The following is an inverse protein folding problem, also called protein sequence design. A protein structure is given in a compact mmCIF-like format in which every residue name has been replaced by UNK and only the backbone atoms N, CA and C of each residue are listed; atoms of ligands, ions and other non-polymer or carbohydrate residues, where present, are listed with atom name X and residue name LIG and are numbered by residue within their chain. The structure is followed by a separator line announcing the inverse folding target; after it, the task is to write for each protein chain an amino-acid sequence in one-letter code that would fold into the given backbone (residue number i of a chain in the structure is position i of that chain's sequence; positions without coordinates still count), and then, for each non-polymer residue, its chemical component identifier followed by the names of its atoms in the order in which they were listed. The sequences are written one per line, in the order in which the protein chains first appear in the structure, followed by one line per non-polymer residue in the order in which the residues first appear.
data_IF_659859302531
#
_entry.id   IF_659859302531
#
_cell.length_a   1.000
_cell.length_b   1.000
_cell.length_c   1.000
_cell.angle_alpha   90.00
_cell.angle_beta   90.00
_cell.angle_gamma   90.00
#
_symmetry.space_group_name_H-M   'P 1'
#
loop_
_entity.id
_entity.type
_entity.pdbx_description
1 polymer ?
#
# COMPACT_ATOMS: atom_id res chain seq x y z
N UNK A 1 -39.02 21.45 -58.17
CA UNK A 1 -37.49 22.10 -57.74
C UNK A 1 -37.92 22.26 -56.07
N UNK A 2 -36.80 22.28 -55.44
CA UNK A 2 -36.43 23.07 -53.56
C UNK A 2 -36.86 21.18 -52.98
N UNK A 3 -35.58 20.75 -52.67
CA UNK A 3 -35.40 19.78 -51.80
C UNK A 3 -35.58 20.17 -50.34
N UNK A 4 -36.39 19.37 -49.67
CA UNK A 4 -35.75 19.18 -48.15
C UNK A 4 -35.71 17.63 -47.34
N UNK A 5 -34.35 17.41 -47.29
CA UNK A 5 -33.65 16.24 -47.03
C UNK A 5 -33.70 16.82 -45.09
N UNK A 6 -34.28 15.64 -44.08
CA UNK A 6 -33.82 15.77 -42.76
C UNK A 6 -33.10 14.91 -42.52
N UNK A 7 -31.86 14.43 -42.33
CA UNK A 7 -31.47 13.52 -41.72
C UNK A 7 -31.27 13.44 -40.55
N UNK A 8 -31.39 12.44 -39.80
CA UNK A 8 -31.68 11.86 -38.71
C UNK A 8 -30.37 11.36 -37.90
N UNK A 9 -29.45 11.90 -37.07
CA UNK A 9 -28.11 11.13 -36.78
C UNK A 9 -28.18 9.72 -35.99
N UNK A 10 -27.84 8.68 -36.76
CA UNK A 10 -27.86 7.57 -36.36
C UNK A 10 -26.09 7.55 -35.01
N UNK A 11 -26.78 8.19 -33.74
CA UNK A 11 -25.41 8.38 -32.69
C UNK A 11 -24.89 6.93 -32.57
N UNK A 12 -23.87 6.41 -32.77
CA UNK A 12 -22.89 5.15 -32.56
C UNK A 12 -23.26 4.90 -30.68
N UNK A 13 -23.84 4.20 -30.45
CA UNK A 13 -23.52 3.37 -29.02
C UNK A 13 -22.02 3.12 -28.75
N UNK A 14 -21.18 3.81 -28.27
CA UNK A 14 -20.14 3.32 -27.87
C UNK A 14 -20.08 2.25 -26.77
N UNK A 15 -19.58 1.11 -27.56
CA UNK A 15 -19.92 -0.04 -26.36
C UNK A 15 -18.94 0.07 -25.26
N UNK A 16 -19.06 0.44 -23.65
CA UNK A 16 -18.64 0.60 -22.77
C UNK A 16 -18.16 -1.30 -22.44
N UNK A 17 -16.88 -1.68 -23.29
CA UNK A 17 -16.42 -2.48 -22.95
C UNK A 17 -15.36 -2.65 -22.00
N UNK A 18 -15.77 -3.16 -20.70
CA UNK A 18 -15.07 -3.39 -19.87
C UNK A 18 -13.99 -4.25 -19.86
N UNK A 19 -12.94 -4.58 -19.88
CA UNK A 19 -11.95 -5.43 -20.89
C UNK A 19 -12.07 -6.31 -19.63
N UNK A 20 -12.65 -7.29 -19.82
CA UNK A 20 -13.04 -8.59 -19.12
C UNK A 20 -11.36 -9.26 -19.01
N UNK A 21 -10.91 -8.81 -17.55
CA UNK A 21 -9.90 -9.26 -17.63
C UNK A 21 -9.51 -10.88 -17.98
N UNK A 22 -8.12 -10.45 -18.69
CA UNK A 22 -7.42 -11.86 -19.19
C UNK A 22 -7.67 -13.12 -17.76
N UNK A 23 -8.38 -14.09 -17.63
CA UNK A 23 -8.38 -15.14 -16.72
C UNK A 23 -7.05 -16.12 -16.88
N UNK A 24 -6.08 -15.43 -16.06
CA UNK A 24 -4.71 -16.37 -16.11
C UNK A 24 -5.04 -17.24 -14.94
N UNK A 25 -4.75 -18.44 -15.37
CA UNK A 25 -5.38 -19.78 -14.18
C UNK A 25 -4.09 -19.69 -13.42
N UNK A 26 -4.35 -20.74 -12.22
CA UNK A 26 -3.55 -21.11 -11.30
C UNK A 26 -1.97 -20.88 -10.99
N UNK A 27 -1.41 -20.64 -12.78
CA UNK A 27 0.36 -20.70 -12.82
C UNK A 27 0.77 -19.34 -12.64
N UNK A 28 -0.39 -18.23 -13.72
CA UNK A 28 0.14 -17.07 -13.40
C UNK A 28 0.39 -16.21 -11.72
N UNK A 29 -0.61 -16.85 -11.03
CA UNK A 29 -0.91 -16.58 -9.93
C UNK A 29 0.69 -16.72 -9.06
N UNK A 30 1.07 -17.64 -9.59
CA UNK A 30 1.97 -18.20 -9.10
C UNK A 30 3.30 -17.52 -9.26
N UNK A 31 3.19 -17.29 -10.57
CA UNK A 31 4.42 -16.50 -10.98
C UNK A 31 4.39 -15.10 -10.45
N UNK A 32 3.54 -14.44 -10.17
CA UNK A 32 3.13 -13.16 -9.80
C UNK A 32 3.69 -13.27 -8.44
N UNK A 33 3.05 -14.07 -7.38
CA UNK A 33 4.03 -14.30 -6.39
C UNK A 33 5.24 -14.62 -5.82
N UNK A 34 5.97 -15.38 -6.75
CA UNK A 34 7.61 -15.77 -7.08
C UNK A 34 8.13 -14.11 -6.96
N UNK A 35 7.61 -12.97 -7.94
CA UNK A 35 8.03 -12.04 -8.71
C UNK A 35 8.15 -11.24 -7.33
N UNK A 36 6.58 -11.20 -6.89
CA UNK A 36 6.66 -9.84 -5.72
C UNK A 36 7.19 -10.24 -4.23
N UNK A 37 8.02 -11.70 -4.15
CA UNK A 37 8.82 -12.50 -3.25
C UNK A 37 10.26 -11.94 -3.34
N UNK A 38 10.30 -11.80 -4.71
CA UNK A 38 11.94 -11.76 -5.27
C UNK A 38 12.03 -10.20 -5.39
N UNK A 39 11.47 -8.71 -4.95
CA UNK A 39 11.34 -7.67 -5.28
C UNK A 39 12.47 -7.18 -4.40
N UNK A 40 13.21 -6.27 -5.51
CA UNK A 40 14.78 -5.88 -4.59
C UNK A 40 14.07 -4.69 -3.98
N UNK A 41 15.02 -4.79 -2.45
CA UNK A 41 14.42 -3.02 -1.59
C UNK A 41 15.48 -2.34 -2.53
N UNK A 42 15.05 -0.98 -2.64
CA UNK A 42 15.33 -0.29 -3.54
C UNK A 42 16.84 0.40 -2.50
N UNK A 43 17.23 2.23 -2.79
CA UNK A 43 18.31 2.25 -2.33
C UNK A 43 18.03 2.49 -0.14
N UNK A 44 19.07 2.74 0.81
CA UNK A 44 18.90 2.70 1.66
C UNK A 44 18.04 3.99 2.25
N UNK A 45 17.22 3.60 3.26
CA UNK A 45 16.25 4.54 3.60
C UNK A 45 16.90 5.52 4.72
N UNK A 46 17.39 6.46 4.22
CA UNK A 46 18.06 7.37 5.67
C UNK A 46 16.91 8.26 6.20
N UNK A 47 16.69 7.63 7.41
CA UNK A 47 15.72 8.02 8.13
C UNK A 47 16.56 8.49 9.68
N UNK A 48 16.97 9.57 10.26
CA UNK A 48 17.67 10.33 10.98
C UNK A 48 17.26 9.40 12.24
N UNK A 49 15.99 9.39 12.57
CA UNK A 49 15.66 8.79 14.19
C UNK A 49 15.39 7.48 14.43
N UNK A 50 14.78 6.82 13.41
CA UNK A 50 14.61 5.58 13.76
C UNK A 50 15.61 4.60 13.15
N UNK A 51 16.62 5.18 12.31
CA UNK A 51 17.45 4.66 11.38
C UNK A 51 17.35 3.18 11.16
N UNK A 52 16.02 2.79 10.44
CA UNK A 52 15.27 1.61 10.07
C UNK A 52 16.33 1.06 9.17
N UNK A 53 17.17 1.40 8.28
CA UNK A 53 18.20 0.55 7.60
C UNK A 53 18.87 0.14 8.05
N UNK A 54 19.46 0.38 9.40
CA UNK A 54 20.77 -0.57 10.32
C UNK A 54 20.10 -0.98 11.12
N UNK A 55 18.77 -1.09 11.61
CA UNK A 55 17.85 -1.62 12.72
C UNK A 55 17.60 -3.12 12.06
N UNK A 56 17.03 -3.21 10.35
CA UNK A 56 17.07 -4.39 10.01
C UNK A 56 17.90 -4.52 9.04
N UNK A 57 18.29 -5.81 8.97
CA UNK A 57 19.26 -6.86 8.37
C UNK A 57 18.11 -7.21 7.04
N UNK A 58 19.35 -6.90 5.88
CA UNK A 58 18.93 -7.33 4.56
C UNK A 58 18.00 -8.77 4.50
N UNK A 59 18.48 -9.52 4.90
CA UNK A 59 17.97 -11.03 5.11
C UNK A 59 16.05 -11.22 6.09
N UNK A 60 16.37 -10.24 6.79
CA UNK A 60 15.13 -9.79 8.13
C UNK A 60 14.37 -9.05 7.05
N UNK A 61 14.24 -8.55 6.50
CA UNK A 61 13.45 -7.66 5.53
C UNK A 61 12.80 -8.55 4.43
N UNK A 62 13.69 -9.37 3.47
CA UNK A 62 13.64 -10.90 2.96
C UNK A 62 12.65 -11.34 3.44
N UNK A 63 12.68 -11.90 4.68
CA UNK A 63 12.32 -13.07 5.57
C UNK A 63 10.87 -12.49 5.53
N UNK A 64 10.72 -11.51 5.97
CA UNK A 64 9.18 -10.55 6.36
C UNK A 64 9.13 -9.94 5.04
N UNK A 65 9.37 -9.82 3.57
CA UNK A 65 8.50 -9.95 2.69
C UNK A 65 7.99 -10.89 1.96
N UNK A 66 8.26 -12.55 1.74
CA UNK A 66 8.22 -14.23 1.90
C UNK A 66 7.17 -14.27 2.54
N UNK A 67 7.39 -13.86 4.19
CA UNK A 67 6.48 -14.22 4.78
C UNK A 67 4.83 -13.42 4.11
N UNK A 68 4.97 -11.92 4.27
CA UNK A 68 3.78 -11.39 3.72
C UNK A 68 3.16 -11.44 2.65
N UNK A 69 3.85 -11.83 1.40
CA UNK A 69 3.40 -12.32 0.11
C UNK A 69 3.22 -13.93 0.48
N UNK A 70 3.41 -15.09 1.61
CA UNK A 70 2.89 -16.09 1.80
C UNK A 70 1.56 -16.01 2.08
N UNK A 71 1.02 -14.76 2.78
CA UNK A 71 -0.32 -15.06 3.25
C UNK A 71 -1.61 -15.19 1.66
N UNK A 72 -2.36 -15.96 1.85
CA UNK A 72 -3.14 -16.25 1.44
C UNK A 72 -4.26 -15.36 -0.07
N UNK A 73 -4.93 -14.55 0.88
CA UNK A 73 -5.79 -13.69 0.58
C UNK A 73 -5.39 -12.47 0.81
N UNK A 74 -6.51 -11.18 0.14
CA UNK A 74 -5.62 -9.87 -0.21
C UNK A 74 -6.11 -9.49 1.52
N UNK A 75 -7.37 -10.39 1.83
CA UNK A 75 -7.96 -10.18 3.94
C UNK A 75 -7.04 -10.38 5.15
N UNK A 76 -6.25 -11.47 4.59
CA UNK A 76 -5.26 -11.63 5.16
C UNK A 76 -3.94 -10.98 5.38
N UNK A 77 -3.95 -10.32 4.12
CA UNK A 77 -2.47 -9.64 3.91
C UNK A 77 -3.02 -8.22 4.92
N UNK A 78 -4.49 -7.78 4.44
CA UNK A 78 -4.47 -6.26 5.30
C UNK A 78 -4.95 -6.53 6.90
N UNK A 79 -5.36 -7.51 7.53
CA UNK A 79 -5.08 -7.46 8.27
C UNK A 79 -4.00 -7.41 9.35
N UNK A 80 -2.55 -8.47 8.58
CA UNK A 80 -1.38 -8.39 8.66
C UNK A 80 -1.23 -6.84 8.92
N UNK A 81 -1.43 -5.95 7.63
CA UNK A 81 -0.38 -4.73 7.75
C UNK A 81 -1.18 -3.71 8.56
N UNK A 82 -2.80 -4.43 9.10
CA UNK A 82 -3.46 -3.73 10.20
C UNK A 82 -2.86 -3.43 11.59
N UNK A 83 -2.81 -5.22 11.70
CA UNK A 83 -1.77 -5.24 13.23
C UNK A 83 -0.44 -4.42 13.10
N UNK A 84 0.23 -4.02 12.71
CA UNK A 84 1.57 -3.56 12.20
C UNK A 84 1.36 -1.67 12.49
N UNK A 85 0.21 -1.27 11.90
CA UNK A 85 0.24 -0.18 12.28
C UNK A 85 -0.93 0.24 13.29
N UNK A 86 -0.77 1.26 14.46
CA UNK A 86 -1.29 1.94 15.66
C UNK A 86 -1.36 3.02 15.24
N UNK A 87 -3.05 3.66 15.40
CA UNK A 87 -3.57 4.92 15.27
C UNK A 87 -3.00 5.73 16.43
N UNK A 88 -2.50 6.76 16.15
CA UNK A 88 -1.89 7.68 17.44
C UNK A 88 -3.51 9.04 17.15
N UNK A 89 -3.78 9.10 18.85
CA UNK A 89 -4.68 10.84 18.50
C UNK A 89 -3.77 11.50 18.81
N UNK A 90 -4.63 12.67 17.50
CA UNK A 90 -3.31 13.82 17.74
C UNK A 90 -3.87 14.66 18.85
N UNK A 91 -2.67 14.44 20.12
CA UNK A 91 -2.64 14.78 21.13
C UNK A 91 -2.95 16.88 21.71
N UNK A 92 -1.86 17.27 20.35
CA UNK A 92 -2.14 19.03 20.29
C UNK A 92 -1.57 19.26 19.00
N UNK A 93 -2.43 20.21 18.41
CA UNK A 93 -2.44 21.27 17.04
C UNK A 93 -1.34 22.03 17.62
N UNK A 94 -0.20 22.97 16.85
CA UNK A 94 0.16 24.24 16.65
C UNK A 94 0.21 24.51 15.30
N UNK A 95 -1.11 24.87 14.53
CA UNK A 95 -0.80 25.68 13.50
C UNK A 95 -1.06 27.15 13.75
N UNK A 96 0.46 27.63 12.74
CA UNK A 96 -0.11 29.78 13.20
C UNK A 96 -0.79 30.19 12.33
N UNK A 97 -1.42 28.86 11.38
CA UNK A 97 -3.02 29.85 10.52
C UNK A 97 -4.05 29.69 11.58
N UNK A 98 -4.84 29.95 11.30
CA UNK A 98 -6.18 30.63 11.53
C UNK A 98 -7.25 29.08 11.44
N UNK A 99 -7.96 28.50 12.02
CA UNK A 99 -8.55 27.38 11.91
C UNK A 99 -9.24 26.78 10.69
N UNK A 100 -10.02 27.79 10.05
CA UNK A 100 -10.18 27.91 8.75
C UNK A 100 -9.61 27.40 7.43
N UNK A 101 -8.13 28.05 7.60
CA UNK A 101 -7.50 27.79 6.73
C UNK A 101 -6.06 26.60 7.28
N UNK A 102 -6.48 25.99 8.50
CA UNK A 102 -5.61 25.16 8.66
C UNK A 102 -5.80 23.52 8.22
N UNK A 103 -5.07 22.77 7.40
CA UNK A 103 -5.54 21.09 7.24
C UNK A 103 -5.08 20.61 8.19
N UNK A 104 -6.21 20.17 9.21
CA UNK A 104 -5.29 19.59 10.38
C UNK A 104 -5.49 18.19 9.93
N UNK A 105 -4.34 17.05 10.56
CA UNK A 105 -4.56 15.79 10.45
C UNK A 105 -5.34 15.39 11.85
N UNK A 106 -6.26 14.29 11.58
CA UNK A 106 -7.08 13.98 12.76
C UNK A 106 -6.23 12.83 13.00
N UNK A 107 -5.74 12.01 12.51
CA UNK A 107 -4.99 11.14 13.37
C UNK A 107 -3.28 11.12 13.04
N UNK A 108 -2.77 10.27 13.58
CA UNK A 108 -1.45 10.26 13.32
C UNK A 108 -1.17 8.52 13.15
N UNK A 109 -0.13 8.26 12.72
CA UNK A 109 0.08 6.78 12.35
C UNK A 109 1.37 6.42 12.91
N UNK A 110 1.83 5.18 13.39
CA UNK A 110 2.85 4.44 14.35
C UNK A 110 2.98 3.24 13.41
N UNK A 111 4.02 2.78 12.78
CA UNK A 111 4.33 1.40 11.89
C UNK A 111 5.73 0.68 12.40
N UNK A 112 5.58 -0.81 12.88
CA UNK A 112 6.04 -1.57 13.81
C UNK A 112 5.91 -3.18 12.64
N UNK A 113 7.18 -3.27 12.71
CA UNK A 113 7.83 -4.46 12.05
C UNK A 113 7.79 -5.73 12.51
N UNK A 114 7.11 -6.58 12.59
CA UNK A 114 7.08 -7.87 13.51
C UNK A 114 8.26 -8.93 12.87
N UNK A 115 9.11 -9.35 13.75
CA UNK A 115 10.31 -10.51 13.02
C UNK A 115 10.41 -11.33 14.20
N UNK A 116 10.79 -12.55 13.96
CA UNK A 116 11.61 -13.61 14.94
C UNK A 116 13.23 -13.54 14.81
N UNK A 117 13.89 -13.59 15.97
CA UNK A 117 15.14 -13.77 15.90
C UNK A 117 15.37 -14.86 16.43
N UNK A 118 15.65 -15.00 18.03
CA UNK A 118 15.41 -15.82 19.19
C UNK A 118 14.20 -15.86 19.61
N UNK A 119 13.65 -14.61 19.82
CA UNK A 119 12.31 -14.16 20.25
C UNK A 119 11.17 -13.27 19.11
N UNK A 120 10.07 -13.40 19.17
CA UNK A 120 9.38 -12.49 18.57
C UNK A 120 9.30 -11.05 18.66
N UNK A 121 10.28 -10.14 17.93
CA UNK A 121 10.29 -8.66 18.47
C UNK A 121 9.93 -7.85 17.44
N UNK A 122 9.11 -6.74 17.84
CA UNK A 122 8.57 -5.66 17.34
C UNK A 122 9.53 -4.45 17.20
N UNK A 123 10.24 -3.82 16.34
CA UNK A 123 10.90 -2.86 15.82
C UNK A 123 9.83 -1.61 15.13
N UNK A 124 10.13 -0.37 16.02
CA UNK A 124 9.38 0.65 15.20
C UNK A 124 9.94 0.95 13.84
N UNK A 125 9.29 1.04 12.61
CA UNK A 125 10.17 1.58 11.21
C UNK A 125 9.57 3.08 11.35
N UNK A 126 9.75 3.80 10.03
CA UNK A 126 9.07 5.09 10.02
C UNK A 126 8.28 4.15 8.18
N UNK A 127 6.99 5.06 8.26
CA UNK A 127 6.74 4.99 7.04
C UNK A 127 7.65 4.68 5.57
N UNK A 128 8.17 4.93 5.34
CA UNK A 128 9.60 5.02 3.80
C UNK A 128 9.74 3.91 3.80
N UNK A 129 10.23 3.34 5.02
CA UNK A 129 10.88 1.69 5.02
C UNK A 129 9.34 0.79 5.26
N UNK A 130 8.93 1.09 5.86
CA UNK A 130 7.42 0.31 5.72
C UNK A 130 6.85 -0.57 4.07
N UNK A 131 7.08 0.69 3.85
CA UNK A 131 6.52 -0.03 2.43
C UNK A 131 7.75 -0.39 1.47
N UNK A 132 8.57 -0.26 1.46
CA UNK A 132 10.02 -1.62 0.61
C UNK A 132 9.91 -2.85 1.31
N UNK A 133 9.76 -2.99 2.78
CA UNK A 133 9.98 -4.07 3.61
C UNK A 133 8.80 -4.89 3.29
N UNK A 134 7.58 -4.30 3.32
CA UNK A 134 6.20 -5.12 2.96
C UNK A 134 6.05 -5.20 1.08
N UNK A 135 6.96 -4.74 0.29
CA UNK A 135 6.77 -4.62 -1.09
C UNK A 135 5.52 -4.19 -1.50
N UNK A 136 5.06 -3.26 -0.62
CA UNK A 136 3.88 -2.33 -0.90
C UNK A 136 3.34 -1.45 -1.55
N UNK A 137 2.29 -0.91 -2.47
CA UNK A 137 2.25 0.48 -2.59
C UNK A 137 1.74 1.26 -1.39
N UNK A 138 1.02 2.41 -1.87
CA UNK A 138 0.44 3.67 -0.66
C UNK A 138 -0.50 3.08 -0.86
N UNK A 139 -1.21 2.54 -1.37
CA UNK A 139 -2.75 2.54 -1.68
C UNK A 139 -3.18 0.88 -0.78
N UNK A 140 -2.12 0.28 -0.60
CA UNK A 140 -2.40 -1.13 0.34
C UNK A 140 -2.40 -0.58 1.79
N UNK A 141 -1.63 0.24 1.73
CA UNK A 141 -2.04 1.64 3.08
C UNK A 141 -2.45 2.13 4.07
N UNK A 142 -3.71 2.45 2.76
CA UNK A 142 -4.86 3.30 3.08
C UNK A 142 -5.96 2.86 3.00
N UNK A 143 -5.87 1.82 2.88
CA UNK A 143 -7.05 0.78 3.58
C UNK A 143 -6.76 0.60 4.88
N UNK A 144 -5.90 0.34 5.87
CA UNK A 144 -5.75 0.29 6.96
C UNK A 144 -5.57 1.68 7.99
N UNK A 145 -5.73 2.88 7.05
CA UNK A 145 -5.95 4.06 7.31
C UNK A 145 -7.16 4.52 7.48
N UNK A 146 -8.23 4.25 6.94
CA UNK A 146 -9.37 4.20 6.41
C UNK A 146 -10.57 3.64 7.20
N UNK A 147 -10.11 2.48 8.25
CA UNK A 147 -10.58 1.63 8.47
C UNK A 147 -11.23 2.93 10.01
#
# INVERSE_FOLDING_TARGET
MASSSCDSDLSEQKDNTTKKGKKMGRMSDVMKKMRLQSHEQGPPWNCTRLKCHEAINKEERKSVLQKFYNLSTNDEQNAYLCELITIIPVQRRRSRQTEEEAKFHTTAFSYKVRMKREDVIEIPVCYKAFKPIHGISKDKLNFCKNL
#
